data_IF_896861728886
#
_entry.id   IF_896861728886
#
_cell.length_a   1.000
_cell.length_b   1.000
_cell.length_c   1.000
_cell.angle_alpha   90.00
_cell.angle_beta   90.00
_cell.angle_gamma   90.00
#
_symmetry.space_group_name_H-M   'P 1'
#
loop_
_entity.id
_entity.type
_entity.pdbx_description
1 polymer ?
#
# COMPACT_ATOMS: atom_id res chain seq x y z
N UNK A 1 -0.91 0.52 22.55
CA UNK A 1 -2.05 0.82 21.15
C UNK A 1 -0.87 0.78 20.38
N UNK A 2 -1.96 0.45 18.71
CA UNK A 2 -1.34 0.32 17.36
C UNK A 2 -1.32 1.77 17.19
N UNK A 3 -0.40 2.50 16.90
CA UNK A 3 -0.28 3.98 16.59
C UNK A 3 -1.19 4.24 15.15
N UNK A 4 -2.28 4.93 15.12
CA UNK A 4 -3.13 5.11 13.88
C UNK A 4 -2.10 5.87 13.10
N UNK A 5 -2.88 5.82 11.74
CA UNK A 5 -2.09 7.20 11.02
C UNK A 5 -3.10 7.79 10.64
N UNK A 6 -2.18 9.07 10.46
CA UNK A 6 -2.52 10.47 10.28
C UNK A 6 -2.63 10.31 8.94
N UNK A 7 -1.86 10.41 7.80
CA UNK A 7 -1.35 10.44 6.66
C UNK A 7 -1.01 9.47 5.96
N UNK A 8 -1.79 9.52 4.49
CA UNK A 8 -1.02 8.12 3.63
C UNK A 8 -0.98 9.06 2.65
N UNK A 9 0.19 8.39 1.29
CA UNK A 9 0.54 8.77 0.57
C UNK A 9 0.78 7.46 -0.63
N UNK A 10 0.37 7.42 -2.15
CA UNK A 10 1.35 6.58 -2.79
C UNK A 10 -0.09 6.36 -3.71
N UNK A 11 0.04 5.21 -4.61
CA UNK A 11 1.50 4.39 -4.30
C UNK A 11 2.51 4.75 -5.07
N UNK A 12 3.72 4.18 -4.50
CA UNK A 12 4.99 4.62 -4.42
C UNK A 12 5.83 3.65 -5.30
N UNK A 13 5.63 2.63 -5.73
CA UNK A 13 6.12 1.28 -5.54
C UNK A 13 4.57 0.15 -5.76
N UNK A 14 5.14 -0.34 -7.13
CA UNK A 14 4.60 -2.10 -7.33
C UNK A 14 5.42 -3.20 -7.43
N UNK A 15 4.97 -4.38 -6.88
CA UNK A 15 5.71 -5.56 -6.56
C UNK A 15 5.08 -6.72 -7.01
N UNK A 16 5.01 -7.46 -7.71
CA UNK A 16 4.42 -8.85 -8.35
C UNK A 16 5.31 -9.78 -7.28
N UNK A 17 5.13 -10.28 -6.66
CA UNK A 17 5.22 -11.98 -5.25
C UNK A 17 4.78 -12.61 -6.70
N UNK A 18 5.82 -13.78 -6.90
CA UNK A 18 5.66 -15.22 -8.02
C UNK A 18 5.60 -16.02 -6.85
N UNK A 19 5.16 -16.72 -7.34
CA UNK A 19 5.25 -18.09 -6.21
C UNK A 19 6.74 -19.01 -6.75
N UNK A 20 7.34 -19.05 -8.11
CA UNK A 20 7.97 -19.69 -8.18
C UNK A 20 8.93 -18.64 -9.20
N UNK A 21 10.07 -18.81 -9.04
CA UNK A 21 11.38 -18.23 -10.36
C UNK A 21 11.05 -18.41 -11.88
N UNK A 22 10.17 -19.41 -11.95
CA UNK A 22 10.30 -19.97 -13.66
C UNK A 22 9.19 -19.23 -14.07
N UNK A 23 8.81 -18.00 -13.63
CA UNK A 23 7.56 -17.42 -14.36
C UNK A 23 5.98 -17.89 -14.59
N UNK A 24 5.82 -18.47 -13.61
CA UNK A 24 4.15 -18.95 -13.25
C UNK A 24 3.01 -17.34 -12.47
N UNK A 25 1.98 -17.46 -12.99
CA UNK A 25 1.17 -16.36 -12.33
C UNK A 25 1.92 -15.73 -10.83
N UNK A 26 1.37 -13.83 -10.72
CA UNK A 26 2.13 -13.64 -9.24
C UNK A 26 1.03 -14.36 -8.34
N UNK A 27 1.23 -14.73 -7.33
CA UNK A 27 0.75 -15.17 -6.10
C UNK A 27 0.06 -13.75 -5.00
N UNK A 28 1.05 -12.74 -4.85
CA UNK A 28 0.30 -11.78 -4.51
C UNK A 28 0.76 -10.23 -5.50
N UNK A 29 -0.01 -9.28 -5.69
CA UNK A 29 0.11 -7.91 -6.09
C UNK A 29 0.59 -7.22 -4.67
N UNK A 30 1.20 -6.81 -4.76
CA UNK A 30 1.50 -5.54 -3.95
C UNK A 30 1.73 -3.80 -4.09
N UNK A 31 1.38 -2.88 -3.24
CA UNK A 31 1.21 -1.66 -3.70
C UNK A 31 1.87 -1.03 -2.23
N UNK A 32 3.11 -0.13 -2.69
CA UNK A 32 3.80 0.36 -1.49
C UNK A 32 3.31 1.73 -1.60
N UNK A 33 2.87 2.45 0.25
CA UNK A 33 2.20 3.47 0.59
C UNK A 33 3.23 4.10 2.06
N UNK A 34 2.98 5.48 1.52
CA UNK A 34 4.27 6.09 3.03
C UNK A 34 3.32 6.80 3.77
N UNK A 35 3.62 7.11 5.04
CA UNK A 35 2.65 7.79 5.42
C UNK A 35 2.78 8.57 6.79
N UNK A 36 2.65 8.78 7.58
CA UNK A 36 2.65 9.34 9.51
C UNK A 36 1.74 8.60 9.84
N UNK A 37 2.10 8.10 11.37
CA UNK A 37 2.07 7.54 11.87
C UNK A 37 1.36 8.62 13.29
N UNK A 38 0.31 8.12 14.46
CA UNK A 38 0.12 9.21 15.34
C UNK A 38 1.26 9.68 16.20
N UNK A 39 1.87 8.99 16.31
CA UNK A 39 3.55 9.30 16.74
C UNK A 39 4.38 10.22 16.03
N UNK A 40 3.61 11.03 14.78
CA UNK A 40 4.52 11.42 13.88
C UNK A 40 5.76 10.46 13.04
N UNK A 41 6.24 8.98 13.33
CA UNK A 41 6.89 8.51 12.70
C UNK A 41 6.51 7.94 11.38
N UNK A 42 7.52 7.96 10.59
CA UNK A 42 7.17 7.61 9.16
C UNK A 42 6.82 6.10 9.06
N UNK A 43 5.86 5.62 8.63
CA UNK A 43 5.82 4.28 8.50
C UNK A 43 5.64 4.20 7.16
N UNK A 44 5.55 2.37 6.38
CA UNK A 44 5.33 2.14 5.76
C UNK A 44 4.53 1.09 5.15
N UNK A 45 3.32 1.19 4.27
CA UNK A 45 2.78 0.21 4.42
C UNK A 45 2.32 -0.72 3.00
N UNK A 46 1.65 -1.52 2.57
CA UNK A 46 1.38 -2.25 1.27
C UNK A 46 -0.08 -2.96 1.49
N UNK A 47 -0.79 -2.10 0.14
CA UNK A 47 -1.76 -2.99 -0.44
C UNK A 47 -2.10 -4.68 -1.19
N UNK A 48 -2.10 -5.41 -0.63
CA UNK A 48 -1.81 -6.74 -1.21
C UNK A 48 -2.96 -7.31 -1.69
N UNK A 49 -2.97 -7.73 -2.89
CA UNK A 49 -4.31 -8.09 -3.56
C UNK A 49 -3.48 -9.91 -3.78
N UNK A 50 -3.89 -10.70 -2.86
CA UNK A 50 -4.02 -12.36 -3.09
C UNK A 50 -4.94 -12.44 -4.27
N UNK A 51 -4.20 -13.37 -5.01
CA UNK A 51 -4.43 -13.65 -6.35
C UNK A 51 -5.18 -14.77 -6.42
N UNK A 52 -4.78 -16.18 -5.69
CA UNK A 52 -5.33 -16.87 -4.95
C UNK A 52 -6.46 -16.84 -4.59
N UNK A 53 -6.24 -16.30 -3.56
CA UNK A 53 -8.12 -15.69 -2.68
C UNK A 53 -8.61 -15.18 -3.25
N UNK A 54 -8.41 -14.01 -4.47
CA UNK A 54 -9.33 -12.82 -4.50
C UNK A 54 -9.17 -11.78 -3.51
N UNK A 55 -8.29 -11.72 -2.93
CA UNK A 55 -8.99 -10.74 -1.30
C UNK A 55 -7.89 -9.73 -1.51
N UNK A 56 -8.21 -8.49 -0.65
CA UNK A 56 -7.23 -7.57 -0.31
C UNK A 56 -7.07 -7.37 1.26
N UNK A 57 -5.57 -7.39 1.63
CA UNK A 57 -5.10 -7.70 2.40
C UNK A 57 -4.28 -6.10 2.85
N UNK A 58 -3.76 -5.78 4.07
CA UNK A 58 -2.75 -4.45 4.35
C UNK A 58 -2.26 -5.42 4.91
N UNK A 59 -0.78 -5.29 5.07
CA UNK A 59 0.45 -5.39 5.46
C UNK A 59 1.32 -4.43 5.71
N UNK A 60 1.92 -4.26 6.75
CA UNK A 60 2.84 -2.97 8.02
C UNK A 60 4.07 -4.03 6.91
N UNK A 61 5.07 -3.33 5.80
CA UNK A 61 6.12 -3.98 5.50
C UNK A 61 7.14 -2.96 6.26
N UNK A 62 7.58 -4.22 6.76
CA UNK A 62 9.00 -4.10 7.30
C UNK A 62 10.33 -3.91 6.67
N UNK A 63 10.07 -3.37 5.71
CA UNK A 63 11.18 -2.84 4.52
C UNK A 63 12.62 -2.86 5.22
N UNK A 64 13.49 -3.09 5.58
CA UNK A 64 14.65 -2.96 5.87
C UNK A 64 15.11 -1.67 5.54
N UNK A 65 14.82 -1.09 4.50
CA UNK A 65 15.36 0.05 3.63
C UNK A 65 13.99 0.52 3.00
N UNK A 66 13.69 1.59 3.56
CA UNK A 66 13.30 2.85 2.34
C UNK A 66 13.80 3.06 1.48
N UNK A 67 13.79 2.76 0.13
CA UNK A 67 14.27 3.71 -0.93
C UNK A 67 13.74 5.33 -0.45
N UNK A 68 14.20 6.55 -0.01
CA UNK A 68 13.36 7.02 0.33
C UNK A 68 12.14 7.23 -0.01
N UNK A 69 11.24 8.31 0.90
CA UNK A 69 9.67 8.91 0.67
C UNK A 69 10.33 9.79 -0.93
N UNK A 70 10.11 9.39 -1.60
CA UNK A 70 10.43 9.59 -3.21
C UNK A 70 10.88 11.40 -2.99
N UNK A 71 10.08 12.31 -2.32
CA UNK A 71 10.23 13.79 -2.16
C UNK A 71 10.32 14.41 -0.77
N UNK A 72 11.41 15.22 -0.09
CA UNK A 72 11.11 16.38 0.67
C UNK A 72 9.36 16.67 0.72
N UNK A 73 9.13 16.89 -0.31
CA UNK A 73 7.50 17.72 -0.27
C UNK A 73 6.32 16.83 0.30
N UNK A 74 6.88 15.73 0.11
CA UNK A 74 5.74 14.53 1.09
C UNK A 74 6.36 14.58 2.58
N UNK A 75 7.45 14.75 2.40
CA UNK A 75 7.28 15.42 4.30
C UNK A 75 7.38 16.95 5.22
N UNK A 76 7.46 17.57 3.94
CA UNK A 76 6.81 18.77 4.41
C UNK A 76 5.48 18.79 4.34
N UNK A 77 4.79 18.67 3.42
CA UNK A 77 3.10 17.93 3.50
C UNK A 77 2.57 17.90 4.56
N UNK A 78 3.76 16.85 4.87
CA UNK A 78 3.23 15.73 6.24
C UNK A 78 3.34 16.47 7.42
N UNK A 79 4.09 17.53 7.82
CA UNK A 79 4.86 18.43 8.94
C UNK A 79 3.92 19.84 9.06
N UNK A 80 3.41 20.32 7.79
CA UNK A 80 3.11 21.72 7.41
C UNK A 80 1.39 21.79 7.52
N UNK A 81 0.69 20.63 7.19
CA UNK A 81 -0.85 21.17 7.54
C UNK A 81 -1.99 19.98 8.75
N UNK A 82 -2.73 21.26 7.99
CA UNK A 82 -3.64 19.96 8.76
C UNK A 82 -4.25 18.80 8.56
N UNK A 83 -3.54 17.93 8.65
CA UNK A 83 -3.80 17.04 7.59
C UNK A 83 -4.77 15.71 8.66
N UNK A 84 -5.76 15.41 7.84
CA UNK A 84 -7.47 15.06 8.19
C UNK A 84 -6.97 13.36 9.17
N UNK A 85 -7.21 12.90 9.88
CA UNK A 85 -7.06 11.75 11.14
C UNK A 85 -7.77 10.79 10.13
N UNK A 86 -6.53 9.36 9.50
CA UNK A 86 -7.33 8.23 9.22
C UNK A 86 -8.23 7.46 10.25
N UNK A 87 -8.96 7.07 10.23
CA UNK A 87 -9.72 5.98 11.20
C UNK A 87 -9.08 4.95 11.08
N UNK A 88 -9.06 3.99 12.81
CA UNK A 88 -8.14 2.64 12.31
C UNK A 88 -9.17 2.08 11.97
N UNK A 89 -9.07 1.19 11.18
CA UNK A 89 -10.03 -0.05 10.54
C UNK A 89 -10.51 0.76 8.65
N UNK A 90 -10.43 1.90 8.69
CA UNK A 90 -10.07 2.66 6.98
C UNK A 90 -9.53 2.46 6.12
N UNK A 91 -7.78 2.12 6.54
CA UNK A 91 -6.74 2.02 5.85
C UNK A 91 -6.62 1.25 4.38
N UNK A 92 -7.35 -0.02 3.98
CA UNK A 92 -7.64 -0.39 3.14
C UNK A 92 -7.96 -0.21 2.23
N UNK A 93 -9.35 0.78 2.71
CA UNK A 93 -10.36 1.44 1.89
C UNK A 93 -9.43 2.64 1.51
N UNK A 94 -9.06 3.30 2.14
CA UNK A 94 -8.17 4.43 1.58
C UNK A 94 -7.45 4.11 0.63
N UNK A 95 -6.48 3.43 1.09
CA UNK A 95 -5.11 2.80 -0.15
C UNK A 95 -6.04 2.67 -1.13
N UNK A 96 -7.53 1.46 -1.24
CA UNK A 96 -7.86 0.83 -2.68
C UNK A 96 -8.28 2.67 -3.32
N UNK A 97 -8.46 3.70 -2.06
CA UNK A 97 -9.17 4.64 -3.02
C UNK A 97 -7.90 5.03 -3.26
N UNK A 98 -6.90 5.83 -3.60
CA UNK A 98 -5.94 6.09 -3.82
C UNK A 98 -5.08 5.32 -5.03
N UNK A 99 -5.37 4.05 -5.34
CA UNK A 99 -5.11 3.25 -6.35
C UNK A 99 -5.56 3.69 -7.61
N UNK A 100 -4.49 4.16 -8.78
CA UNK A 100 -5.21 4.88 -9.88
C UNK A 100 -6.22 3.63 -10.61
N UNK A 101 -7.13 3.71 -11.32
CA UNK A 101 -8.22 2.90 -11.87
C UNK A 101 -7.90 1.49 -12.76
N UNK A 102 -6.47 2.36 -13.41
CA UNK A 102 -5.57 0.92 -14.12
C UNK A 102 -4.97 -0.18 -13.28
N UNK A 103 -4.14 0.03 -12.18
CA UNK A 103 -3.77 -0.56 -11.36
C UNK A 103 -5.54 -1.58 -10.45
N UNK A 104 -5.72 -1.36 -9.82
CA UNK A 104 -7.17 -1.78 -9.86
C UNK A 104 -7.52 -2.64 -10.73
N UNK A 105 -7.80 -2.38 -12.29
CA UNK A 105 -8.08 -3.07 -13.59
C UNK A 105 -7.21 -4.07 -13.46
N UNK A 106 -5.59 -3.93 -12.80
CA UNK A 106 -4.50 -5.02 -12.94
C UNK A 106 -4.94 -6.64 -12.17
N UNK A 107 -5.43 -5.66 -10.68
CA UNK A 107 -5.84 -6.71 -9.70
C UNK A 107 -7.11 -7.70 -10.27
N UNK A 108 -8.06 -6.80 -11.03
CA UNK A 108 -9.43 -7.47 -11.56
C UNK A 108 -8.94 -8.87 -12.66
N UNK A 109 -7.96 -8.28 -13.74
CA UNK A 109 -7.43 -9.53 -14.61
C UNK A 109 -6.76 -10.52 -13.87
N UNK A 110 -6.40 -10.34 -13.27
CA UNK A 110 -5.67 -12.20 -12.06
C UNK A 110 -6.72 -12.20 -11.63
N UNK A 111 -7.85 -11.63 -11.20
CA UNK A 111 -9.67 -12.35 -10.60
C UNK A 111 -10.17 -13.33 -11.11
N UNK A 112 -9.52 -13.32 -12.58
CA UNK A 112 -10.65 -13.82 -13.60
C UNK A 112 -9.88 -15.13 -14.40
N UNK A 113 -8.79 -15.13 -13.72
CA UNK A 113 -7.89 -16.22 -14.12
C UNK A 113 -8.20 -17.64 -13.82
N UNK A 114 -9.65 -17.68 -12.17
CA UNK A 114 -10.17 -19.10 -11.74
C UNK A 114 -11.40 -19.50 -12.46
N UNK A 115 -11.38 -19.05 -13.80
CA UNK A 115 -12.72 -19.38 -14.43
C UNK A 115 -12.38 -21.16 -14.94
#
# INVERSE_FOLDING_TARGET
MPSGIRTLHGPYGFQEIRSTKLGGPPRELRWHFFGLRENLRMGHWALIFDVTEGKWKVGVSQLKTPKAPPDREIIAATYGGKIPRVRPGSIKNLMRLQLPPEEMAKAARFRMIKR
#
